data_IF_676922524153
#
_entry.id   IF_676922524153
#
_cell.length_a   1.000
_cell.length_b   1.000
_cell.length_c   1.000
_cell.angle_alpha   90.00
_cell.angle_beta   90.00
_cell.angle_gamma   90.00
#
_symmetry.space_group_name_H-M   'P 1'
#
loop_
_entity.id
_entity.type
_entity.pdbx_description
1 polymer ?
#
# COMPACT_ATOMS: atom_id res chain seq x y z
N UNK A 1 10.06 -10.76 -0.48
CA UNK A 1 8.91 -11.49 -1.08
C UNK A 1 8.11 -10.99 0.45
N UNK A 2 6.88 -9.75 0.07
CA UNK A 2 6.46 -9.61 1.56
C UNK A 2 5.68 -11.26 1.78
N UNK A 3 6.04 -11.40 3.22
CA UNK A 3 5.38 -12.40 3.86
C UNK A 3 4.13 -12.21 4.17
N UNK A 4 2.88 -12.99 3.37
CA UNK A 4 2.15 -13.76 3.67
C UNK A 4 1.34 -14.73 4.71
N UNK A 5 0.91 -13.74 5.68
CA UNK A 5 0.34 -14.60 6.91
C UNK A 5 -1.54 -14.97 7.08
N UNK A 6 -1.67 -15.89 7.45
CA UNK A 6 -2.68 -15.93 8.07
C UNK A 6 -3.27 -15.28 9.45
N UNK A 7 -4.65 -15.15 9.64
CA UNK A 7 -5.11 -14.76 11.07
C UNK A 7 -4.16 -14.73 12.36
N UNK A 8 -4.25 -16.73 12.02
CA UNK A 8 -3.55 -17.16 13.28
C UNK A 8 -1.84 -17.25 13.35
N UNK A 9 -1.52 -17.03 12.88
CA UNK A 9 -0.11 -16.79 12.12
C UNK A 9 0.35 -15.89 12.59
N UNK A 10 -0.44 -14.54 12.25
CA UNK A 10 -0.17 -13.32 12.54
C UNK A 10 -0.46 -13.49 14.37
N UNK A 11 -1.29 -13.67 14.76
CA UNK A 11 -1.66 -13.93 16.14
C UNK A 11 -0.66 -14.23 17.10
N UNK A 12 -0.19 -15.58 16.34
CA UNK A 12 1.30 -16.32 16.83
C UNK A 12 1.92 -15.54 17.76
N UNK A 13 2.57 -14.77 15.87
CA UNK A 13 3.83 -13.65 16.27
C UNK A 13 3.77 -12.80 16.24
N UNK A 14 2.39 -12.02 17.06
CA UNK A 14 2.54 -10.66 17.78
C UNK A 14 2.24 -11.21 19.34
N UNK A 15 1.85 -11.98 19.51
CA UNK A 15 1.26 -12.38 20.24
C UNK A 15 0.21 -11.93 21.06
N UNK A 16 -1.11 -11.41 19.91
CA UNK A 16 -2.14 -11.06 20.47
C UNK A 16 -3.57 -12.05 20.21
N UNK A 17 -4.50 -12.05 20.87
CA UNK A 17 -6.17 -12.94 21.06
C UNK A 17 -6.02 -12.62 19.19
N UNK A 18 -6.62 -13.66 18.46
CA UNK A 18 -6.93 -13.65 16.63
C UNK A 18 -8.55 -12.44 17.08
N UNK A 19 -9.38 -12.71 18.12
CA UNK A 19 -10.56 -12.17 18.25
C UNK A 19 -10.48 -10.48 17.85
N UNK A 20 -8.98 -9.92 18.98
CA UNK A 20 -8.56 -8.63 19.10
C UNK A 20 -7.75 -8.17 17.05
N UNK A 21 -7.14 -9.16 16.82
CA UNK A 21 -6.76 -8.83 15.07
C UNK A 21 -7.67 -8.43 14.41
N UNK A 22 -8.90 -9.51 14.44
CA UNK A 22 -10.41 -9.62 13.71
C UNK A 22 -11.14 -8.20 13.59
N UNK A 23 -11.66 -7.54 14.76
CA UNK A 23 -11.84 -6.30 15.14
C UNK A 23 -11.14 -5.39 14.73
N UNK A 24 -9.57 -5.20 14.27
CA UNK A 24 -8.81 -4.14 13.86
C UNK A 24 -8.90 -4.37 12.38
N UNK A 25 -9.06 -5.33 11.73
CA UNK A 25 -8.98 -6.03 10.36
C UNK A 25 -10.52 -5.41 9.88
N UNK A 26 -11.55 -5.43 10.85
CA UNK A 26 -13.12 -5.45 10.53
C UNK A 26 -13.00 -3.91 10.43
N UNK A 27 -12.60 -3.30 11.01
CA UNK A 27 -12.55 -1.68 11.32
C UNK A 27 -11.21 -1.54 10.23
N UNK A 28 -10.84 -2.18 9.35
CA UNK A 28 -10.05 -1.55 7.70
C UNK A 28 -8.43 -0.79 9.03
N UNK A 29 -8.30 -1.02 10.05
CA UNK A 29 -6.88 -0.74 10.70
C UNK A 29 -6.12 -1.81 10.54
N UNK A 30 -6.30 -2.98 9.84
CA UNK A 30 -5.26 -4.33 9.30
C UNK A 30 -6.27 -5.10 7.87
N UNK A 31 -5.72 -5.29 6.93
CA UNK A 31 -5.82 -6.00 6.24
C UNK A 31 -6.53 -4.95 5.29
N UNK A 32 -6.28 -3.79 4.80
CA UNK A 32 -6.72 -2.81 3.99
C UNK A 32 -7.58 -3.14 2.44
N UNK A 33 -7.24 -4.14 2.58
CA UNK A 33 -7.64 -5.11 1.25
C UNK A 33 -9.45 -5.52 1.60
N UNK A 34 -9.43 -6.49 2.68
CA UNK A 34 -9.81 -7.25 3.06
C UNK A 34 -10.04 -8.77 2.48
N UNK A 35 -8.43 -9.16 2.24
CA UNK A 35 -8.15 -10.62 1.70
C UNK A 35 -7.96 -11.35 2.48
N UNK A 36 -8.16 -10.76 3.88
CA UNK A 36 -8.27 -11.92 5.13
C UNK A 36 -6.27 -13.04 4.75
N UNK A 37 -5.53 -12.27 4.24
CA UNK A 37 -4.26 -12.10 4.19
C UNK A 37 -3.59 -10.91 4.89
N UNK A 38 -2.57 -10.92 5.78
CA UNK A 38 -1.90 -10.16 6.19
C UNK A 38 0.11 -9.93 6.15
N UNK A 39 0.10 -9.06 6.17
CA UNK A 39 1.67 -8.80 5.32
C UNK A 39 2.86 -7.85 6.04
N UNK A 40 3.62 -7.50 5.88
CA UNK A 40 4.58 -7.11 6.98
C UNK A 40 4.30 -5.18 6.97
N UNK A 41 3.01 -4.57 6.13
CA UNK A 41 2.49 -3.65 6.25
C UNK A 41 1.66 -4.09 7.73
N UNK A 42 1.16 -5.14 7.67
CA UNK A 42 0.50 -5.10 8.84
C UNK A 42 0.74 -4.92 10.54
N UNK A 43 2.16 -5.72 9.87
CA UNK A 43 3.48 -5.67 11.47
C UNK A 43 3.20 -3.76 11.53
N UNK A 44 3.48 -3.50 10.65
CA UNK A 44 3.87 -1.63 10.38
C UNK A 44 2.36 -1.02 11.44
N UNK A 45 1.58 -1.22 10.49
CA UNK A 45 -0.31 -1.01 11.39
C UNK A 45 -0.31 -1.32 12.65
N UNK A 46 0.32 -2.28 13.21
CA UNK A 46 0.23 -2.74 14.56
C UNK A 46 1.24 -1.78 15.48
N UNK A 47 2.20 -1.35 14.76
CA UNK A 47 2.89 -0.48 15.88
C UNK A 47 1.76 0.99 16.01
N UNK A 48 1.25 1.27 15.09
CA UNK A 48 0.85 2.58 15.21
C UNK A 48 -0.74 2.29 15.85
N UNK A 49 -1.24 1.03 15.92
CA UNK A 49 -2.47 0.67 16.47
C UNK A 49 -1.71 0.55 18.19
N UNK A 50 -0.95 -0.05 18.68
CA UNK A 50 -0.18 -0.15 19.83
C UNK A 50 -0.03 0.84 20.51
N UNK A 51 0.77 2.18 20.19
CA UNK A 51 1.25 3.49 20.09
C UNK A 51 -0.45 4.00 20.68
N UNK A 52 -1.39 4.24 19.52
CA UNK A 52 -2.51 4.71 19.90
C UNK A 52 -3.58 3.92 21.12
N UNK A 53 -3.39 3.18 21.33
CA UNK A 53 -3.94 1.80 22.71
C UNK A 53 -2.80 3.05 23.75
N UNK A 54 -1.78 2.99 23.73
CA UNK A 54 -1.02 3.41 24.74
C UNK A 54 -1.52 4.59 25.22
N UNK A 55 -2.00 5.62 24.06
CA UNK A 55 -1.99 6.88 24.16
C UNK A 55 -3.57 7.41 24.79
N UNK A 56 -3.98 5.86 25.22
CA UNK A 56 -5.80 6.10 25.64
C UNK A 56 -6.54 6.43 24.41
N UNK A 57 -6.34 6.39 23.22
CA UNK A 57 -7.39 6.61 22.20
C UNK A 57 -7.57 5.34 21.62
N UNK A 58 -9.40 5.67 20.90
CA UNK A 58 -9.65 4.96 20.65
C UNK A 58 -9.47 3.97 18.99
N UNK A 59 -9.90 3.00 18.95
CA UNK A 59 -9.49 2.23 17.90
C UNK A 59 -10.70 3.32 16.59
N UNK A 60 -11.47 3.03 17.09
CA UNK A 60 -12.48 4.00 16.23
C UNK A 60 -12.50 5.42 15.60
N UNK A 61 -11.89 5.96 16.92
CA UNK A 61 -10.68 7.78 16.61
C UNK A 61 -9.60 7.09 15.34
N UNK A 62 -8.81 6.86 15.58
CA UNK A 62 -7.96 6.02 14.78
C UNK A 62 -8.46 5.86 12.72
N UNK A 63 -9.89 4.75 13.11
CA UNK A 63 -9.61 4.28 11.73
C UNK A 63 -11.07 5.58 11.33
N UNK A 64 -11.33 6.64 11.80
CA UNK A 64 -11.78 7.69 11.69
C UNK A 64 -11.29 8.43 10.71
N UNK A 65 -9.91 9.06 11.99
CA UNK A 65 -8.74 9.92 11.15
C UNK A 65 -8.36 9.24 9.98
N UNK A 66 -8.00 8.14 9.66
CA UNK A 66 -7.56 7.14 8.68
C UNK A 66 -8.52 7.86 7.41
N UNK A 67 -10.05 6.94 7.70
CA UNK A 67 -10.52 7.60 6.68
C UNK A 67 -10.95 8.62 6.30
N UNK A 68 -10.73 9.97 7.06
CA UNK A 68 -10.77 11.08 6.62
C UNK A 68 -9.61 11.55 6.18
N UNK A 69 -8.32 11.09 6.21
CA UNK A 69 -6.84 11.42 5.74
C UNK A 69 -6.22 12.53 6.31
N UNK A 70 -6.90 12.57 7.66
CA UNK A 70 -6.11 12.97 8.64
C UNK A 70 -4.76 12.64 9.46
N UNK A 71 -4.21 11.51 8.83
CA UNK A 71 -3.42 11.08 9.32
C UNK A 71 -2.24 11.26 8.53
N UNK A 72 -0.59 11.48 8.95
CA UNK A 72 0.58 12.14 8.24
C UNK A 72 0.28 11.52 6.60
N UNK A 73 0.66 11.71 5.37
CA UNK A 73 0.70 11.75 3.61
C UNK A 73 1.31 10.22 3.96
N UNK A 74 2.36 9.97 4.98
CA UNK A 74 3.56 8.86 4.86
C UNK A 74 2.35 7.32 5.48
N UNK A 75 2.02 7.88 6.32
CA UNK A 75 1.16 6.80 6.73
C UNK A 75 -0.28 6.55 6.19
N UNK A 76 -0.85 7.50 5.53
CA UNK A 76 -1.88 7.66 4.97
C UNK A 76 -1.76 7.18 3.24
N UNK A 77 -0.89 7.13 2.56
CA UNK A 77 -0.69 6.62 1.25
C UNK A 77 0.18 5.04 1.48
N UNK A 78 1.09 4.75 1.95
CA UNK A 78 1.94 3.37 2.28
C UNK A 78 1.50 2.41 3.14
N UNK A 79 1.03 2.80 4.50
CA UNK A 79 0.51 2.12 5.96
C UNK A 79 -1.26 2.36 5.31
N UNK A 80 -1.93 3.60 5.30
CA UNK A 80 -3.27 2.78 5.40
C UNK A 80 -4.20 3.91 3.87
N UNK A 81 -3.55 2.78 2.88
CA UNK A 81 -4.07 3.57 1.70
C UNK A 81 -5.64 3.82 1.23
N UNK A 82 -5.48 4.68 0.50
CA UNK A 82 -7.10 5.34 0.60
C UNK A 82 -7.54 5.16 -0.80
N UNK A 83 -8.75 4.62 -0.99
CA UNK A 83 -9.44 4.56 -2.44
C UNK A 83 -9.14 3.16 -3.09
N UNK A 84 -9.23 2.94 -4.11
CA UNK A 84 -9.42 1.66 -5.15
C UNK A 84 -8.44 1.48 -5.72
N UNK A 85 -8.03 0.28 -4.53
CA UNK A 85 -6.54 -0.75 -4.45
C UNK A 85 -6.64 -1.67 -5.54
N UNK A 86 -5.57 -1.34 -6.68
CA UNK A 86 -5.83 -2.62 -8.04
C UNK A 86 -4.41 -3.64 -8.39
N UNK A 87 -5.08 -4.37 -8.25
CA UNK A 87 -4.05 -5.67 -8.84
C UNK A 87 -3.65 -5.05 -9.72
N UNK A 88 -1.99 -5.93 -9.59
CA UNK A 88 -1.16 -5.22 -11.47
C UNK A 88 -2.22 -5.38 -13.01
N UNK A 89 -2.80 -6.88 -12.96
CA UNK A 89 -4.19 -7.12 -14.21
C UNK A 89 -4.67 -5.84 -14.38
N UNK A 90 -5.35 -5.28 -12.99
CA UNK A 90 -6.37 -4.37 -13.47
C UNK A 90 -5.45 -2.85 -13.42
N UNK A 91 -4.63 -2.59 -12.93
CA UNK A 91 -3.93 -1.49 -13.26
C UNK A 91 -3.19 -1.38 -14.80
N UNK A 92 -3.03 -2.97 -15.38
CA UNK A 92 -2.52 -2.47 -16.75
C UNK A 92 -3.65 -2.63 -17.75
N UNK A 93 -5.03 -2.94 -17.47
CA UNK A 93 -6.09 -3.59 -17.72
C UNK A 93 -6.67 -1.43 -18.16
N UNK A 94 -6.43 -0.66 -16.96
CA UNK A 94 -6.74 0.24 -16.73
C UNK A 94 -6.42 1.45 -17.26
N UNK A 95 -4.79 1.50 -17.17
CA UNK A 95 -3.89 2.07 -17.58
C UNK A 95 -3.55 2.08 -18.81
N UNK A 96 -3.84 0.93 -19.27
CA UNK A 96 -2.81 0.79 -20.93
C UNK A 96 -1.45 0.47 -21.06
N UNK A 97 -0.73 0.18 -19.96
CA UNK A 97 0.31 0.38 -20.09
C UNK A 97 0.39 -1.31 -19.69
N UNK A 98 1.68 -2.23 -20.13
CA UNK A 98 2.35 -3.10 -20.42
C UNK A 98 2.62 -3.24 -18.82
N UNK A 99 2.28 -4.79 -18.51
CA UNK A 99 2.05 -5.46 -16.70
C UNK A 99 3.71 -5.79 -16.50
N UNK A 100 4.84 -5.57 -17.14
CA UNK A 100 5.84 -5.85 -17.40
C UNK A 100 6.96 -4.63 -16.47
N UNK A 101 6.77 -3.48 -17.80
CA UNK A 101 6.59 -1.93 -17.55
C UNK A 101 6.24 -1.83 -16.37
N UNK A 102 5.08 -1.89 -16.15
CA UNK A 102 4.47 -1.59 -14.61
C UNK A 102 5.00 -1.90 -13.48
N UNK A 103 5.37 -3.35 -13.34
CA UNK A 103 5.94 -3.80 -12.17
C UNK A 103 7.37 -3.11 -12.39
N UNK A 104 8.07 -2.71 -12.68
CA UNK A 104 9.43 -2.65 -13.09
C UNK A 104 9.32 -0.88 -12.39
N UNK A 105 8.32 -0.14 -13.22
CA UNK A 105 7.83 1.25 -12.60
C UNK A 105 7.23 1.26 -11.27
N UNK A 106 6.56 0.61 -10.89
CA UNK A 106 6.21 0.22 -9.56
C UNK A 106 7.72 0.42 -8.65
N UNK A 107 8.53 -0.88 -9.03
CA UNK A 107 9.83 -0.99 -7.83
C UNK A 107 10.89 0.53 -8.33
N UNK A 108 10.91 0.69 -9.44
CA UNK A 108 11.69 1.99 -9.70
C UNK A 108 11.58 3.09 -8.70
N UNK A 109 10.11 3.37 -8.98
CA UNK A 109 9.29 4.57 -8.14
C UNK A 109 9.73 4.19 -6.49
N UNK A 110 10.11 3.04 -6.06
CA UNK A 110 10.02 3.04 -4.66
C UNK A 110 8.70 2.49 -3.90
N UNK A 111 8.00 2.15 -4.61
CA UNK A 111 6.45 1.97 -4.03
C UNK A 111 6.37 0.32 -3.47
N UNK A 112 6.74 0.21 -2.03
CA UNK A 112 6.70 -1.24 -1.48
C UNK A 112 5.23 -1.67 -1.59
N UNK A 113 4.33 -1.10 -1.87
CA UNK A 113 2.99 -1.99 -1.71
C UNK A 113 3.20 -2.68 -2.79
N UNK A 114 2.07 -4.02 -3.13
CA UNK A 114 2.10 -5.43 -4.02
C UNK A 114 1.01 -4.92 -5.30
N UNK A 115 0.79 -3.50 -4.89
CA UNK A 115 -0.79 -3.53 -6.01
C UNK A 115 -0.57 -2.02 -6.16
N UNK A 116 -1.81 -1.21 -6.72
CA UNK A 116 -1.54 0.40 -7.47
C UNK A 116 -2.67 0.53 -6.89
N UNK A 117 -2.75 1.87 -6.64
CA UNK A 117 -4.05 2.77 -5.91
C UNK A 117 -4.24 3.83 -7.02
N UNK A 118 -5.81 4.18 -7.67
CA UNK A 118 -6.11 4.61 -8.61
C UNK A 118 -5.88 5.61 -8.99
N UNK A 119 -5.15 6.30 -7.85
CA UNK A 119 -4.32 7.67 -7.95
C UNK A 119 -3.04 7.49 -8.76
N UNK A 120 -2.63 6.57 -8.18
CA UNK A 120 -0.88 6.03 -8.99
C UNK A 120 -1.30 6.10 -10.62
N UNK A 121 -2.04 5.47 -11.14
CA UNK A 121 -2.16 5.47 -12.97
C UNK A 121 -2.23 6.35 -13.53
N UNK A 122 -2.26 8.03 -13.06
CA UNK A 122 -1.73 8.93 -13.29
C UNK A 122 -0.31 9.45 -14.16
N UNK A 123 0.41 8.70 -12.80
CA UNK A 123 1.86 8.71 -12.70
C UNK A 123 2.33 7.62 -14.02
N UNK A 124 1.87 6.51 -14.04
CA UNK A 124 1.96 5.19 -14.51
C UNK A 124 1.94 5.53 -15.89
N UNK A 125 0.65 6.28 -16.20
CA UNK A 125 0.91 6.78 -17.58
C UNK A 125 1.16 7.87 -18.49
N UNK A 126 1.67 8.79 -17.35
CA UNK A 126 2.78 9.64 -17.69
C UNK A 126 4.19 8.85 -18.20
N UNK A 127 4.52 8.72 -17.63
CA UNK A 127 6.19 7.41 -17.88
C UNK A 127 5.41 6.78 -18.88
N UNK A 128 4.56 6.13 -19.33
CA UNK A 128 4.03 5.44 -20.40
C UNK A 128 4.16 5.99 -21.69
N UNK A 129 3.42 7.38 -21.45
CA UNK A 129 3.73 8.42 -22.90
C UNK A 129 4.91 8.41 -22.86
N UNK A 130 5.85 8.99 -22.40
CA UNK A 130 7.28 8.93 -22.09
C UNK A 130 7.83 7.63 -22.76
N UNK A 131 7.87 6.57 -22.63
CA UNK A 131 8.05 5.19 -23.22
C UNK A 131 7.65 5.17 -24.33
N UNK A 132 6.34 5.64 -24.96
CA UNK A 132 6.49 5.53 -26.50
C UNK A 132 6.14 6.87 -27.34
N UNK A 133 7.15 8.01 -26.75
CA UNK A 133 8.29 8.70 -27.48
C UNK A 133 9.58 7.91 -27.56
N UNK A 134 9.71 6.98 -27.58
CA UNK A 134 11.03 6.45 -28.03
C UNK A 134 12.51 6.56 -26.96
N UNK A 135 11.80 7.01 -25.51
CA UNK A 135 12.86 6.94 -24.26
C UNK A 135 13.31 5.22 -24.16
N UNK A 136 14.74 5.05 -23.93
CA UNK A 136 14.98 3.75 -23.67
C UNK A 136 14.60 3.51 -22.24
N UNK A 137 14.46 1.91 -22.31
CA UNK A 137 13.87 1.63 -21.02
C UNK A 137 14.45 2.23 -19.70
N UNK A 138 15.69 1.87 -20.24
CA UNK A 138 16.81 1.95 -19.09
C UNK A 138 16.74 3.64 -18.35
N UNK A 139 16.92 4.08 -19.44
CA UNK A 139 16.89 5.95 -18.99
C UNK A 139 15.41 6.04 -18.38
N UNK A 140 14.29 5.48 -18.38
CA UNK A 140 12.78 5.70 -18.42
C UNK A 140 13.07 5.22 -16.91
N UNK A 141 13.69 3.94 -16.50
CA UNK A 141 13.15 3.52 -15.27
C UNK A 141 14.22 4.27 -14.27
N UNK A 142 15.54 5.20 -14.59
CA UNK A 142 16.41 5.54 -13.80
C UNK A 142 15.87 6.94 -13.39
N UNK A 143 14.62 7.68 -14.34
CA UNK A 143 13.92 8.42 -14.46
C UNK A 143 13.34 8.31 -13.47
N UNK A 144 12.32 7.25 -13.36
CA UNK A 144 11.44 6.99 -12.22
C UNK A 144 11.93 6.75 -11.14
N UNK A 145 13.08 6.64 -10.99
CA UNK A 145 14.14 6.74 -9.33
C UNK A 145 14.28 8.02 -8.78
N UNK A 146 14.68 8.49 -10.02
CA UNK A 146 14.84 9.92 -9.55
C UNK A 146 13.59 10.87 -9.29
N UNK A 147 12.37 10.20 -9.53
CA UNK A 147 11.45 11.15 -9.40
C UNK A 147 10.86 10.54 -7.39
N UNK A 148 11.00 9.13 -7.63
CA UNK A 148 10.63 8.65 -6.51
C UNK A 148 11.62 9.16 -5.51
N UNK A 149 12.58 9.27 -5.48
CA UNK A 149 13.51 9.93 -4.06
C UNK A 149 12.92 11.37 -4.09
N UNK A 150 12.65 11.87 -5.00
CA UNK A 150 11.87 13.56 -4.41
C UNK A 150 10.86 13.32 -4.10
N UNK A 151 9.34 12.28 -3.84
CA UNK A 151 8.40 12.30 -3.25
C UNK A 151 8.71 11.87 -2.19
#
# INVERSE_FOLDING_TARGET
>A
MPTSMSLEELAELVHIEPAKLREWAEAGLLDPRGERRFDDLDLLRLMTIKEYEALGKSMDELAAAISAGEVEPFLGEYIYPRGAQLTLAEAAERSGVDPELLRDLRTALGWIRPGFLEADLRVLEAFNAIAAAGMPREALLEGARAFGDTL
#
